data_IF_306402593108
#
_entry.id   IF_306402593108
#
_cell.length_a   1.000
_cell.length_b   1.000
_cell.length_c   1.000
_cell.angle_alpha   90.00
_cell.angle_beta   90.00
_cell.angle_gamma   90.00
#
_symmetry.space_group_name_H-M   'P 1'
#
loop_
_entity.id
_entity.type
_entity.pdbx_description
1 polymer ?
#
# COMPACT_ATOMS: atom_id res chain seq x y z
N UNK A 1 -21.65 0.95 -18.10
CA UNK A 1 -20.92 1.64 -16.74
C UNK A 1 -19.91 2.40 -17.58
N UNK A 2 -19.70 3.93 -16.31
CA UNK A 2 -18.46 4.78 -17.04
C UNK A 2 -17.02 4.49 -16.74
N UNK A 3 -16.57 4.69 -17.24
CA UNK A 3 -14.91 4.88 -16.51
C UNK A 3 -14.74 5.15 -15.15
N UNK A 4 -15.45 6.66 -15.03
CA UNK A 4 -15.43 6.74 -13.69
C UNK A 4 -15.85 6.01 -12.52
N UNK A 5 -17.55 5.74 -12.86
CA UNK A 5 -17.98 4.23 -12.05
C UNK A 5 -16.72 3.04 -11.98
N UNK A 6 -16.40 2.79 -12.94
CA UNK A 6 -15.74 1.55 -12.70
C UNK A 6 -13.95 2.23 -11.90
N UNK A 7 -13.74 3.07 -11.92
CA UNK A 7 -12.82 4.06 -11.20
C UNK A 7 -13.48 3.78 -9.90
N UNK A 8 -14.03 4.28 -9.54
CA UNK A 8 -14.75 3.98 -8.12
C UNK A 8 -15.50 2.77 -7.42
N UNK A 9 -15.20 1.81 -8.04
CA UNK A 9 -15.63 0.41 -7.94
C UNK A 9 -14.33 -0.12 -7.31
N UNK A 10 -13.34 0.09 -8.23
CA UNK A 10 -11.78 -0.63 -8.15
C UNK A 10 -11.04 0.09 -6.77
N UNK A 11 -11.64 1.58 -6.48
CA UNK A 11 -11.31 2.05 -5.02
C UNK A 11 -11.74 1.26 -3.96
N UNK A 12 -13.02 1.36 -4.23
CA UNK A 12 -14.08 0.44 -3.71
C UNK A 12 -13.60 -0.94 -2.49
N UNK A 13 -12.87 -1.43 -3.96
CA UNK A 13 -12.01 -2.40 -3.57
C UNK A 13 -10.68 -3.14 -2.82
N UNK A 14 -9.95 -1.50 -3.41
CA UNK A 14 -8.98 -1.04 -3.21
C UNK A 14 -8.86 -1.28 -1.13
N UNK A 15 -10.06 -0.34 -1.39
CA UNK A 15 -9.85 0.15 0.15
C UNK A 15 -9.93 -0.88 1.12
N UNK A 16 -10.96 -1.96 0.59
CA UNK A 16 -11.10 -3.21 1.36
C UNK A 16 -10.00 -3.52 1.42
N UNK A 17 -9.38 -3.85 0.67
CA UNK A 17 -7.79 -4.67 0.05
C UNK A 17 -7.09 -4.23 1.61
N UNK A 18 -7.07 -3.24 1.53
CA UNK A 18 -6.25 -2.14 2.53
C UNK A 18 -6.42 -2.82 3.76
N UNK A 19 -7.82 -3.36 4.19
CA UNK A 19 -8.49 -3.20 5.28
C UNK A 19 -8.17 -4.61 5.76
N UNK A 20 -7.81 -5.60 5.20
CA UNK A 20 -7.41 -7.00 4.89
C UNK A 20 -5.89 -7.22 4.91
N UNK A 21 -5.10 -6.26 4.48
CA UNK A 21 -3.70 -6.01 4.57
C UNK A 21 -3.40 -5.77 6.22
N UNK A 22 -4.76 -4.54 6.76
CA UNK A 22 -4.14 -3.82 8.07
C UNK A 22 -4.59 -5.29 8.85
N UNK A 23 -5.24 -6.19 8.94
CA UNK A 23 -5.55 -7.02 9.89
C UNK A 23 -4.29 -8.34 9.67
N UNK A 24 -3.85 -8.42 8.37
CA UNK A 24 -2.83 -9.85 8.27
C UNK A 24 -1.33 -8.98 9.05
N UNK A 25 -1.31 -7.54 8.94
CA UNK A 25 -0.46 -6.92 9.83
C UNK A 25 -0.64 -7.00 11.45
N UNK A 26 -1.85 -7.06 11.59
CA UNK A 26 -2.34 -7.01 13.32
C UNK A 26 -1.91 -8.26 14.04
N UNK A 27 -2.42 -9.47 12.63
CA UNK A 27 -2.13 -10.64 13.28
C UNK A 27 -1.14 -11.23 13.97
N UNK A 28 -1.21 -11.89 15.30
CA UNK A 28 -0.39 -12.40 16.45
C UNK A 28 0.33 -12.95 16.02
N UNK A 29 1.49 -13.07 16.20
CA UNK A 29 2.50 -14.67 15.91
C UNK A 29 2.24 -15.32 16.71
N UNK A 30 1.79 -16.35 16.33
CA UNK A 30 2.08 -17.58 17.32
C UNK A 30 3.02 -18.36 17.35
N UNK A 31 3.54 -18.63 18.35
CA UNK A 31 5.09 -19.67 17.76
C UNK A 31 4.69 -20.47 19.18
N UNK A 32 4.66 -21.60 18.86
CA UNK A 32 4.54 -22.72 20.07
C UNK A 32 6.02 -23.14 20.51
N UNK A 33 6.60 -23.17 20.56
CA UNK A 33 7.08 -23.67 21.09
C UNK A 33 8.90 -23.30 20.43
N UNK A 34 9.94 -24.18 21.45
CA UNK A 34 11.39 -23.88 21.51
C UNK A 34 11.73 -24.42 19.96
N UNK A 35 11.19 -25.02 19.27
CA UNK A 35 11.96 -25.66 18.02
C UNK A 35 12.56 -24.55 16.88
N UNK A 36 13.04 -25.26 15.84
CA UNK A 36 13.90 -24.36 14.74
C UNK A 36 12.60 -24.36 14.13
N UNK A 37 11.48 -24.92 14.00
CA UNK A 37 10.08 -24.98 13.02
C UNK A 37 9.91 -23.84 13.53
N UNK A 38 9.93 -22.98 14.93
CA UNK A 38 9.02 -21.86 14.90
C UNK A 38 9.91 -20.84 14.84
N UNK A 39 11.33 -20.98 14.69
CA UNK A 39 12.13 -19.69 14.30
C UNK A 39 11.85 -19.51 12.85
N UNK A 40 11.77 -20.14 11.73
CA UNK A 40 11.65 -20.38 10.44
C UNK A 40 9.72 -19.59 10.40
N UNK A 41 9.16 -19.90 10.92
CA UNK A 41 7.68 -19.04 11.44
C UNK A 41 7.66 -18.13 11.53
N UNK A 42 8.32 -17.41 12.70
CA UNK A 42 8.35 -16.35 13.17
C UNK A 42 8.75 -15.62 11.98
N UNK A 43 10.11 -15.81 11.32
CA UNK A 43 10.76 -15.26 10.51
C UNK A 43 9.87 -14.50 9.31
N UNK A 44 8.78 -16.03 8.87
CA UNK A 44 8.16 -15.74 7.82
C UNK A 44 7.22 -14.58 8.25
N UNK A 45 6.27 -14.95 8.82
CA UNK A 45 5.26 -14.10 9.67
C UNK A 45 5.84 -12.75 9.56
N UNK A 46 7.04 -12.08 10.14
CA UNK A 46 7.50 -11.31 10.16
C UNK A 46 7.15 -10.21 8.76
N UNK A 47 7.73 -11.12 7.98
CA UNK A 47 8.62 -10.72 6.79
C UNK A 47 6.62 -10.33 5.94
N UNK A 48 5.80 -11.34 6.60
CA UNK A 48 4.64 -11.29 5.57
C UNK A 48 3.84 -9.83 5.82
N UNK A 49 3.95 -9.95 7.20
CA UNK A 49 3.73 -8.71 8.00
C UNK A 49 4.47 -7.33 7.60
N UNK A 50 5.25 -7.36 6.73
CA UNK A 50 6.21 -6.15 6.25
C UNK A 50 5.82 -5.63 5.00
N UNK A 51 5.26 -7.09 4.17
CA UNK A 51 4.75 -6.52 2.83
C UNK A 51 3.57 -6.38 2.74
N UNK A 52 2.98 -6.82 3.83
CA UNK A 52 1.36 -6.13 4.01
C UNK A 52 1.09 -4.77 4.27
N UNK A 53 2.50 -4.42 5.08
CA UNK A 53 2.19 -3.12 5.75
C UNK A 53 2.76 -2.20 4.33
N UNK A 54 3.71 -2.85 3.95
CA UNK A 54 4.03 -1.64 2.60
C UNK A 54 2.93 -1.72 1.54
N UNK A 55 2.33 -2.87 1.38
CA UNK A 55 1.47 -2.98 0.18
C UNK A 55 -0.05 -2.06 0.79
N UNK A 56 -0.46 -1.79 1.74
CA UNK A 56 -1.23 -1.18 2.25
C UNK A 56 -0.99 0.17 1.59
N UNK A 57 0.30 0.65 2.38
CA UNK A 57 0.97 2.13 1.61
C UNK A 57 0.93 2.41 -0.01
N UNK A 58 1.08 1.72 -0.39
CA UNK A 58 0.93 1.65 -1.87
C UNK A 58 -0.24 1.40 -2.77
N UNK A 59 -0.77 0.85 -1.73
CA UNK A 59 -2.54 0.54 -2.67
C UNK A 59 -3.53 1.68 -2.24
N UNK A 60 -2.88 2.44 -0.81
CA UNK A 60 -3.44 4.17 -0.37
C UNK A 60 -3.05 4.86 -1.06
N UNK A 61 -1.63 5.44 -1.62
CA UNK A 61 -1.33 6.37 -2.31
C UNK A 61 -1.86 6.15 -3.45
N UNK A 62 -2.03 4.98 -4.32
CA UNK A 62 -2.62 4.92 -5.40
C UNK A 62 -4.27 5.73 -5.41
N UNK A 63 -5.18 4.97 -4.51
CA UNK A 63 -6.65 5.58 -4.11
C UNK A 63 -6.10 6.46 -4.68
N UNK A 64 -5.69 7.99 -3.28
CA UNK A 64 -5.64 8.79 -3.17
C UNK A 64 -5.29 9.60 -4.09
N UNK A 65 -4.14 9.09 -5.08
CA UNK A 65 -4.42 9.54 -6.46
C UNK A 65 -5.07 9.95 -7.40
N UNK A 66 -5.85 8.40 -7.13
CA UNK A 66 -7.52 8.55 -8.09
C UNK A 66 -8.56 9.29 -7.78
N UNK A 67 -8.36 9.27 -6.77
CA UNK A 67 -9.67 10.15 -6.33
C UNK A 67 -9.43 11.90 -6.23
N UNK A 68 -8.19 12.11 -6.23
CA UNK A 68 -8.00 13.60 -6.93
C UNK A 68 -8.29 13.73 -8.30
N UNK A 69 -7.83 12.91 -8.82
CA UNK A 69 -7.82 12.43 -10.28
C UNK A 69 -9.56 12.90 -10.67
N UNK A 70 -10.12 12.02 -9.99
CA UNK A 70 -11.21 12.00 -9.50
C UNK A 70 -12.39 13.44 -9.84
N UNK A 71 -11.68 13.79 -8.68
CA UNK A 71 -12.37 15.60 -7.77
C UNK A 71 -12.11 16.45 -8.48
N UNK A 72 -11.24 16.06 -9.50
CA UNK A 72 -10.63 17.18 -10.85
C UNK A 72 -9.89 17.77 -9.71
N UNK A 73 -8.77 17.54 -8.74
CA UNK A 73 -7.66 18.35 -8.50
C UNK A 73 -6.44 17.84 -9.56
N UNK A 74 -5.49 18.70 -9.46
CA UNK A 74 -4.23 18.17 -10.42
C UNK A 74 -3.10 17.39 -10.18
N UNK A 75 -3.22 16.10 -10.35
CA UNK A 75 -2.61 15.70 -9.60
C UNK A 75 -1.10 15.75 -10.32
N UNK A 76 -0.94 16.28 -11.63
CA UNK A 76 0.10 16.78 -12.32
C UNK A 76 1.31 17.68 -11.04
N UNK A 77 0.63 18.38 -10.45
CA UNK A 77 1.48 18.83 -9.42
C UNK A 77 2.44 18.35 -8.40
N UNK A 78 1.22 17.19 -8.03
CA UNK A 78 2.08 16.01 -7.04
C UNK A 78 3.37 15.48 -7.61
N UNK A 79 2.80 15.39 -9.19
CA UNK A 79 3.99 14.37 -9.79
C UNK A 79 4.88 15.36 -9.92
N UNK A 80 5.01 16.40 -10.15
CA UNK A 80 6.19 17.66 -10.79
C UNK A 80 6.50 17.44 -9.28
N UNK A 81 6.35 17.62 -8.77
CA UNK A 81 7.24 17.79 -7.40
C UNK A 81 7.82 16.73 -6.77
N UNK A 82 7.42 15.79 -7.02
CA UNK A 82 8.55 14.33 -6.65
C UNK A 82 9.66 14.12 -7.50
N UNK A 83 8.90 14.57 -8.85
CA UNK A 83 9.82 14.44 -10.38
C UNK A 83 11.08 15.56 -9.91
N UNK A 84 10.90 16.60 -9.09
CA UNK A 84 11.24 17.96 -9.43
C UNK A 84 12.92 17.41 -8.38
N UNK A 85 12.22 16.79 -7.42
CA UNK A 85 13.10 16.40 -6.24
C UNK A 85 14.33 15.46 -6.69
N UNK A 86 13.63 14.79 -7.13
CA UNK A 86 14.55 13.65 -7.80
C UNK A 86 15.65 14.18 -8.68
N UNK A 87 15.14 15.41 -9.75
CA UNK A 87 15.89 15.42 -10.45
C UNK A 87 17.16 16.92 -9.95
N UNK A 88 16.88 17.42 -8.98
CA UNK A 88 17.64 18.01 -8.34
C UNK A 88 18.16 17.37 -7.24
N UNK A 89 18.30 16.30 -7.56
CA UNK A 89 19.25 15.16 -6.49
C UNK A 89 20.36 15.07 -7.00
N UNK A 90 19.75 14.86 -8.87
CA UNK A 90 20.70 14.51 -9.67
C UNK A 90 21.70 15.66 -10.09
N UNK A 91 20.98 16.25 -10.46
CA UNK A 91 21.71 17.58 -10.97
C UNK A 91 22.91 17.85 -10.38
N UNK A 92 23.14 18.03 -8.93
CA UNK A 92 23.96 18.35 -8.16
C UNK A 92 24.90 17.41 -8.58
#
# INVERSE_FOLDING_TARGET
MSIKETKRNIIRAGRKAVEELIKVAEEQIITHSEDDVSADRLKNAAATKKLAIFDAFEILNRIQEEENILEGKEPEEKKERVFKGFAEGRSK
#
